data_IF_234040990053
#
_entry.id   IF_234040990053
#
_cell.length_a   1.000
_cell.length_b   1.000
_cell.length_c   1.000
_cell.angle_alpha   90.00
_cell.angle_beta   90.00
_cell.angle_gamma   90.00
#
_symmetry.space_group_name_H-M   'P 1'
#
loop_
_entity.id
_entity.type
_entity.pdbx_description
1 polymer ?
#
# COMPACT_ATOMS: atom_id res chain seq x y z
N UNK A 1 -18.86 3.15 38.54
CA UNK A 1 -18.12 3.05 40.20
C UNK A 1 -16.27 3.36 40.25
N UNK A 2 -15.78 3.56 41.16
CA UNK A 2 -14.28 3.07 40.86
C UNK A 2 -13.79 2.24 42.19
N UNK A 3 -12.58 1.47 41.68
CA UNK A 3 -12.14 0.85 43.17
C UNK A 3 -10.56 1.34 43.27
N UNK A 4 -10.61 1.73 44.75
CA UNK A 4 -9.46 2.14 44.93
C UNK A 4 -7.96 1.37 45.81
N UNK A 5 -7.21 0.73 44.67
CA UNK A 5 -6.25 -0.37 45.04
C UNK A 5 -4.88 0.22 45.66
N UNK A 6 -4.94 0.05 46.96
CA UNK A 6 -3.37 0.34 47.59
C UNK A 6 -2.38 -0.60 48.11
N UNK A 7 -1.06 -0.39 48.04
CA UNK A 7 -0.08 -1.39 48.19
C UNK A 7 0.26 -1.15 49.81
N UNK A 8 1.22 -2.10 50.06
CA UNK A 8 1.95 -2.03 51.51
C UNK A 8 2.33 -0.88 51.48
N UNK A 9 3.46 0.08 50.19
CA UNK A 9 4.08 1.12 50.49
C UNK A 9 2.86 2.50 50.70
N UNK A 10 1.64 2.33 50.42
CA UNK A 10 0.44 3.23 50.66
C UNK A 10 0.17 4.12 49.54
N UNK A 11 0.80 3.52 48.23
CA UNK A 11 0.15 4.24 47.10
C UNK A 11 -1.29 3.62 46.54
N UNK A 12 -1.84 4.39 46.02
CA UNK A 12 -3.16 4.40 45.78
C UNK A 12 -3.08 4.41 44.24
N UNK A 13 -3.68 3.66 43.67
CA UNK A 13 -4.51 3.57 42.09
C UNK A 13 -6.22 3.58 41.90
N UNK A 14 -6.62 4.05 41.13
CA UNK A 14 -8.41 3.57 40.53
C UNK A 14 -8.17 3.02 39.45
N UNK A 15 -9.31 2.09 39.57
CA UNK A 15 -9.49 1.08 38.74
C UNK A 15 -11.30 1.60 38.66
N UNK A 16 -11.65 1.89 37.61
CA UNK A 16 -13.08 1.97 36.65
C UNK A 16 -13.36 0.73 36.84
N UNK A 17 -14.60 0.65 37.33
CA UNK A 17 -15.40 -0.70 36.99
C UNK A 17 -16.22 -1.21 35.65
N UNK A 18 -16.14 -2.73 34.96
CA UNK A 18 -16.93 -2.23 34.02
C UNK A 18 -16.27 -1.73 32.40
N UNK A 19 -17.36 -1.37 31.74
CA UNK A 19 -16.74 -1.19 30.46
C UNK A 19 -15.96 -0.06 30.01
N UNK A 20 -15.17 0.06 29.81
CA UNK A 20 -14.04 1.21 29.34
C UNK A 20 -14.09 1.65 28.05
N UNK A 21 -14.62 2.95 28.19
CA UNK A 21 -15.04 3.34 26.79
C UNK A 21 -13.93 4.14 26.06
N UNK A 22 -12.90 4.41 27.54
CA UNK A 22 -11.39 5.24 26.43
C UNK A 22 -10.76 4.23 26.01
N UNK A 23 -10.60 2.74 26.10
CA UNK A 23 -10.23 1.68 25.67
C UNK A 23 -10.97 1.37 23.94
N UNK A 24 -12.14 2.23 23.95
CA UNK A 24 -13.20 1.70 22.78
C UNK A 24 -12.73 2.77 21.67
N UNK A 25 -11.94 3.82 22.17
CA UNK A 25 -12.35 5.01 21.36
C UNK A 25 -10.67 5.52 20.95
N UNK A 26 -9.57 5.14 21.99
CA UNK A 26 -8.35 5.21 22.00
C UNK A 26 -7.31 3.86 21.83
N UNK A 27 -7.81 2.32 21.75
CA UNK A 27 -7.21 1.15 21.71
C UNK A 27 -6.12 1.15 22.89
N UNK A 28 -4.69 1.30 22.72
CA UNK A 28 -3.87 0.62 23.73
C UNK A 28 -3.76 1.65 24.51
N UNK A 29 -3.75 3.01 24.06
CA UNK A 29 -3.09 3.93 24.86
C UNK A 29 -3.60 4.47 26.21
N UNK A 30 -4.90 4.02 26.41
CA UNK A 30 -5.26 4.38 27.96
C UNK A 30 -4.23 3.21 28.87
N UNK A 31 -4.34 1.94 28.22
CA UNK A 31 -3.29 0.60 29.20
C UNK A 31 -1.96 1.58 29.22
N UNK A 32 -1.36 1.68 28.27
CA UNK A 32 0.05 2.23 28.06
C UNK A 32 -0.23 3.49 28.99
N UNK A 33 -0.82 4.40 29.14
CA UNK A 33 -0.62 5.79 30.26
C UNK A 33 -0.31 5.52 31.32
N UNK A 34 -1.54 3.82 31.86
CA UNK A 34 -1.14 3.44 33.24
C UNK A 34 -0.43 2.87 33.54
N UNK A 35 0.94 2.74 32.77
CA UNK A 35 1.71 1.61 33.10
C UNK A 35 0.91 -0.10 32.97
N UNK A 36 0.21 -0.34 32.32
CA UNK A 36 0.01 -1.81 31.89
C UNK A 36 0.40 -2.08 30.42
N UNK A 37 1.90 -2.25 30.34
CA UNK A 37 2.24 -2.64 29.35
C UNK A 37 1.89 -3.61 28.51
N UNK A 38 1.93 -5.07 28.97
CA UNK A 38 1.31 -6.27 28.58
C UNK A 38 -0.01 -5.98 27.75
N UNK A 39 -1.17 -5.30 28.82
CA UNK A 39 -2.31 -5.05 27.69
C UNK A 39 -2.38 -3.96 26.65
N UNK A 40 -1.29 -3.03 27.05
CA UNK A 40 -1.51 -2.71 26.02
C UNK A 40 -0.66 -3.19 24.45
N UNK A 41 0.10 -3.54 24.66
CA UNK A 41 0.88 -4.27 23.43
C UNK A 41 0.00 -5.36 23.18
N UNK A 42 -0.66 -6.27 23.79
CA UNK A 42 -1.56 -7.17 23.30
C UNK A 42 -2.62 -6.74 22.70
N UNK A 43 -3.10 -5.55 22.76
CA UNK A 43 -4.40 -3.98 22.36
C UNK A 43 -3.72 -3.67 21.00
N UNK A 44 -2.48 -3.13 20.90
CA UNK A 44 -1.17 -2.78 19.61
C UNK A 44 -1.25 -3.89 18.46
N UNK A 45 -0.97 -5.02 19.13
CA UNK A 45 -0.82 -6.62 18.20
C UNK A 45 -1.90 -6.72 17.57
N UNK A 46 -2.94 -7.54 18.50
CA UNK A 46 -3.44 -7.99 17.99
C UNK A 46 -5.11 -7.20 17.39
N UNK A 47 -4.90 -6.07 17.74
CA UNK A 47 -6.07 -4.98 17.90
C UNK A 47 -5.42 -5.07 16.32
N UNK A 48 -4.32 -4.51 15.72
CA UNK A 48 -4.08 -4.14 14.07
C UNK A 48 -3.88 -5.44 13.64
N UNK A 49 -4.01 -6.72 13.55
CA UNK A 49 -4.15 -7.67 12.90
C UNK A 49 -5.53 -8.20 13.19
N UNK A 50 -6.22 -8.12 14.00
CA UNK A 50 -7.92 -8.13 13.92
C UNK A 50 -8.55 -6.76 13.19
N UNK A 51 -7.97 -5.67 12.25
CA UNK A 51 -8.41 -4.59 12.33
C UNK A 51 -9.34 -3.83 12.96
N UNK A 52 -9.06 -3.62 14.77
CA UNK A 52 -9.67 -3.43 16.00
C UNK A 52 -10.63 -3.93 16.51
N UNK A 53 -10.95 -5.03 15.96
CA UNK A 53 -12.32 -5.86 16.59
C UNK A 53 -11.78 -6.62 17.65
N UNK A 54 -10.37 -6.88 17.84
CA UNK A 54 -10.28 -7.44 19.14
C UNK A 54 -10.16 -5.92 20.77
N UNK A 55 -9.73 -4.94 19.50
CA UNK A 55 -10.10 -3.86 20.92
C UNK A 55 -11.09 -3.36 20.94
N UNK A 56 -11.47 -3.20 20.19
CA UNK A 56 -13.49 -3.04 20.50
C UNK A 56 -14.06 -4.28 21.18
N UNK A 57 -13.90 -5.33 21.35
CA UNK A 57 -14.01 -6.38 22.39
C UNK A 57 -13.63 -6.09 23.56
N UNK A 58 -12.36 -6.24 23.61
CA UNK A 58 -11.76 -5.67 25.00
C UNK A 58 -12.01 -4.44 26.27
N UNK A 59 -12.96 -3.68 25.27
CA UNK A 59 -13.40 -2.24 25.62
C UNK A 59 -14.60 -3.78 26.91
N UNK A 60 -14.75 -4.55 26.82
CA UNK A 60 -15.39 -5.03 27.56
C UNK A 60 -15.06 -5.23 29.37
N UNK A 61 -13.74 -5.94 29.42
CA UNK A 61 -13.31 -6.71 30.36
C UNK A 61 -11.95 -5.77 30.71
N UNK A 62 -11.38 -4.69 29.79
CA UNK A 62 -9.74 -4.24 30.06
C UNK A 62 -9.95 -3.42 31.22
N UNK A 63 -10.43 -3.78 32.08
CA UNK A 63 -10.53 -2.79 33.16
C UNK A 63 -10.58 -3.66 34.34
N UNK A 64 -11.24 -5.15 34.46
CA UNK A 64 -10.70 -6.35 34.97
C UNK A 64 -9.32 -6.73 34.21
N UNK A 65 -8.76 -6.72 33.23
CA UNK A 65 -7.72 -7.12 33.26
C UNK A 65 -6.63 -6.14 34.26
N UNK A 66 -6.45 -5.08 34.27
CA UNK A 66 -6.13 -3.75 34.84
C UNK A 66 -5.94 -4.02 36.55
N UNK A 67 -7.45 -4.59 37.02
CA UNK A 67 -7.02 -4.74 38.47
C UNK A 67 -6.64 -6.27 38.82
N UNK A 68 -6.59 -7.22 38.10
CA UNK A 68 -5.90 -8.62 37.59
C UNK A 68 -4.07 -8.38 38.04
N UNK A 69 -3.78 -7.44 36.72
CA UNK A 69 -2.22 -6.53 36.63
C UNK A 69 -1.89 -6.04 37.82
N UNK A 70 -3.13 -5.13 39.24
CA UNK A 70 -2.51 -4.40 39.88
C UNK A 70 -2.31 -5.48 41.21
N UNK A 71 -3.50 -6.52 41.21
CA UNK A 71 -3.07 -7.58 41.96
C UNK A 71 -2.09 -8.05 41.77
N UNK A 72 -1.73 -8.69 40.84
CA UNK A 72 -0.32 -9.20 40.86
C UNK A 72 0.83 -8.66 41.19
N UNK A 73 1.10 -7.12 41.29
CA UNK A 73 1.88 -6.50 41.41
C UNK A 73 2.11 -5.57 43.08
N UNK A 74 1.04 -7.05 43.90
CA UNK A 74 0.73 -6.56 45.34
C UNK A 74 0.00 -4.81 45.55
N UNK A 75 -0.90 -4.86 45.21
CA UNK A 75 -2.42 -4.00 45.28
C UNK A 75 -3.52 -4.37 45.66
N UNK A 76 -4.16 -4.52 46.76
CA UNK A 76 -4.72 -5.06 47.74
C UNK A 76 -6.02 -3.60 47.63
N UNK A 77 -7.70 -4.29 47.71
CA UNK A 77 -8.86 -3.38 47.67
C UNK A 77 -9.65 -4.24 48.66
N UNK A 78 -10.09 -3.68 49.51
CA UNK A 78 -11.15 -4.10 50.64
C UNK A 78 -12.72 -4.38 49.45
N UNK A 79 -12.70 -3.81 48.26
CA UNK A 79 -14.33 -3.95 47.55
C UNK A 79 -13.74 -4.62 46.73
N UNK A 80 -14.35 -6.01 45.76
CA UNK A 80 -14.77 -6.75 45.12
C UNK A 80 -14.96 -6.16 43.72
N UNK A 81 -14.07 -6.34 42.71
CA UNK A 81 -14.48 -6.33 41.44
C UNK A 81 -15.53 -6.69 40.74
N UNK A 82 -16.09 -6.04 40.51
CA UNK A 82 -17.77 -5.92 39.77
C UNK A 82 -18.04 -5.60 38.72
N UNK A 83 -17.77 -6.72 37.57
CA UNK A 83 -18.23 -6.49 36.04
C UNK A 83 -19.68 -6.09 35.81
N UNK A 84 -19.86 -4.83 35.80
CA UNK A 84 -21.35 -4.16 35.43
C UNK A 84 -21.56 -4.44 34.32
N UNK A 85 -22.82 -5.23 34.06
CA UNK A 85 -23.05 -4.90 32.32
C UNK A 85 -23.35 -3.67 32.19
N UNK A 86 -22.94 -3.60 30.98
CA UNK A 86 -23.37 -2.17 30.02
C UNK A 86 -24.16 -2.88 29.13
N UNK A 87 -25.47 -2.80 29.23
CA UNK A 87 -26.50 -3.11 27.87
C UNK A 87 -26.12 -2.35 26.86
N UNK A 88 -25.64 -0.27 27.10
CA UNK A 88 -25.40 -0.02 26.25
C UNK A 88 -24.06 -0.28 25.37
N UNK A 89 -23.41 -0.07 26.13
CA UNK A 89 -21.88 -0.72 25.73
C UNK A 89 -21.79 -1.77 24.63
N UNK A 90 -22.37 -2.72 25.40
CA UNK A 90 -22.68 -3.93 24.54
C UNK A 90 -23.34 -3.94 23.32
N UNK A 91 -24.29 -3.24 22.93
CA UNK A 91 -24.63 -2.94 22.28
C UNK A 91 -24.35 -2.02 21.14
N UNK A 92 -23.30 -1.22 21.58
CA UNK A 92 -22.44 -0.67 20.76
C UNK A 92 -21.33 -0.97 20.01
N UNK A 93 -20.72 -1.78 20.84
CA UNK A 93 -20.01 -2.53 20.79
C UNK A 93 -20.34 -3.85 19.18
N UNK A 94 -21.33 -4.49 19.36
CA UNK A 94 -21.98 -5.16 18.53
C UNK A 94 -22.22 -4.74 17.63
N UNK A 95 -22.85 -3.69 17.71
CA UNK A 95 -22.55 -2.39 15.90
C UNK A 95 -21.70 -2.42 15.23
N UNK A 96 -20.51 -2.13 16.12
CA UNK A 96 -19.18 -1.46 15.44
C UNK A 96 -18.84 -2.78 15.18
N UNK A 97 -18.52 -3.75 15.56
CA UNK A 97 -18.02 -5.37 14.92
C UNK A 97 -18.48 -5.89 13.89
N UNK A 98 -20.20 -5.62 13.77
CA UNK A 98 -21.08 -6.31 12.95
C UNK A 98 -20.82 -5.29 11.89
N UNK A 99 -20.91 -3.59 11.91
CA UNK A 99 -20.30 -3.29 10.82
C UNK A 99 -19.15 -3.21 10.35
N UNK A 100 -17.92 -3.55 11.13
CA UNK A 100 -16.94 -3.77 10.57
C UNK A 100 -16.80 -4.99 10.06
N UNK A 101 -17.06 -6.54 10.46
CA UNK A 101 -17.11 -7.63 9.94
C UNK A 101 -18.22 -7.60 8.03
N UNK A 102 -19.03 -6.72 8.04
CA UNK A 102 -19.62 -6.21 6.82
C UNK A 102 -18.81 -5.96 6.43
N UNK A 103 -18.78 -5.09 6.15
CA UNK A 103 -17.34 -4.20 5.49
C UNK A 103 -15.99 -5.39 4.96
N UNK A 104 -15.49 -5.35 5.87
CA UNK A 104 -14.79 -7.17 5.57
C UNK A 104 -14.74 -8.07 4.74
N UNK A 105 -16.42 -8.65 4.58
CA UNK A 105 -16.73 -9.84 3.96
C UNK A 105 -16.73 -8.90 2.67
N UNK A 106 -17.83 -7.88 2.37
CA UNK A 106 -17.69 -7.00 1.75
C UNK A 106 -16.39 -6.58 0.61
N UNK A 107 -15.90 -6.32 0.99
CA UNK A 107 -14.46 -6.07 0.33
C UNK A 107 -14.00 -7.66 -0.07
N UNK A 108 -13.59 -8.25 0.71
CA UNK A 108 -14.08 -9.87 -0.10
C UNK A 108 -14.76 -10.29 -0.79
N UNK A 109 -16.02 -10.17 -1.32
CA UNK A 109 -16.75 -10.48 -1.64
C UNK A 109 -16.80 -9.78 -3.09
N UNK A 110 -16.67 -8.64 -2.83
CA UNK A 110 -16.44 -7.55 -4.02
C UNK A 110 -15.43 -8.04 -4.87
N UNK A 111 -13.92 -8.02 -4.25
CA UNK A 111 -12.89 -8.79 -4.74
C UNK A 111 -13.23 -10.19 -5.67
N UNK A 112 -13.97 -10.86 -5.00
CA UNK A 112 -14.33 -12.64 -5.67
C UNK A 112 -15.13 -11.85 -7.09
N UNK A 113 -16.46 -10.74 -6.83
CA UNK A 113 -17.16 -10.27 -8.22
C UNK A 113 -16.42 -10.04 -9.39
N UNK A 114 -14.97 -8.42 -8.85
CA UNK A 114 -14.64 -8.29 -9.77
C UNK A 114 -13.50 -9.31 -10.41
N UNK A 115 -12.92 -10.12 -9.91
CA UNK A 115 -12.21 -11.91 -10.91
C UNK A 115 -13.21 -12.39 -11.24
N UNK A 116 -14.57 -13.03 -10.87
CA UNK A 116 -15.55 -13.70 -11.55
C UNK A 116 -15.71 -12.81 -13.28
N UNK A 117 -16.21 -11.49 -13.05
CA UNK A 117 -16.95 -10.85 -13.65
C UNK A 117 -15.72 -10.36 -14.61
N UNK A 118 -14.68 -10.11 -14.52
CA UNK A 118 -13.38 -9.57 -15.38
C UNK A 118 -12.87 -11.46 -16.01
N UNK A 119 -13.05 -12.26 -15.58
CA UNK A 119 -13.09 -13.70 -16.10
C UNK A 119 -13.97 -13.35 -17.34
N UNK A 120 -15.63 -13.86 -16.60
CA UNK A 120 -16.37 -13.66 -17.55
C UNK A 120 -16.28 -12.84 -19.24
N UNK A 121 -16.25 -11.41 -18.86
CA UNK A 121 -15.81 -11.02 -20.19
C UNK A 121 -14.84 -11.24 -20.96
N UNK A 122 -14.08 -11.30 -20.05
CA UNK A 122 -12.98 -11.90 -21.24
C UNK A 122 -12.53 -13.37 -21.53
N UNK A 123 -14.27 -14.21 -21.23
CA UNK A 123 -14.34 -15.49 -22.27
C UNK A 123 -15.49 -14.96 -23.03
N UNK A 124 -16.17 -14.30 -22.92
CA UNK A 124 -17.07 -13.80 -24.13
C UNK A 124 -16.70 -13.26 -24.97
N UNK A 125 -15.51 -12.69 -24.59
CA UNK A 125 -14.61 -11.57 -25.61
C UNK A 125 -13.65 -12.81 -26.56
N UNK A 126 -13.28 -13.63 -26.14
CA UNK A 126 -12.98 -14.86 -26.43
C UNK A 126 -13.63 -15.95 -27.94
N UNK A 127 -14.83 -15.69 -26.88
CA UNK A 127 -15.79 -16.51 -27.45
C UNK A 127 -16.63 -15.84 -29.39
N UNK A 128 -16.90 -14.76 -28.72
CA UNK A 128 -17.43 -13.88 -30.01
C UNK A 128 -16.00 -13.18 -31.02
N UNK A 129 -14.83 -13.58 -30.50
CA UNK A 129 -13.85 -13.30 -31.31
C UNK A 129 -13.36 -14.92 -32.20
N UNK A 130 -13.77 -16.09 -31.48
CA UNK A 130 -13.85 -17.27 -31.82
C UNK A 130 -14.92 -17.58 -33.00
N UNK A 131 -16.41 -16.68 -32.73
CA UNK A 131 -17.67 -16.81 -33.43
C UNK A 131 -17.18 -15.86 -34.92
N UNK A 132 -16.79 -14.60 -35.04
CA UNK A 132 -16.20 -14.26 -35.70
C UNK A 132 -15.67 -14.96 -37.17
N UNK A 133 -14.65 -15.68 -36.64
CA UNK A 133 -13.59 -16.27 -37.60
C UNK A 133 -14.56 -17.48 -38.77
N UNK A 134 -15.49 -18.11 -38.52
CA UNK A 134 -15.61 -19.21 -39.07
C UNK A 134 -16.82 -18.81 -40.34
N UNK A 135 -16.95 -17.64 -40.77
CA UNK A 135 -18.48 -16.71 -41.31
C UNK A 135 -17.66 -15.56 -42.61
N UNK A 136 -16.78 -16.18 -43.65
CA UNK A 136 -16.61 -15.74 -45.02
C UNK A 136 -15.06 -16.42 -45.87
N UNK A 137 -15.65 -17.42 -46.54
CA UNK A 137 -14.94 -17.65 -47.55
C UNK A 137 -15.66 -17.08 -48.92
N UNK A 138 -15.70 -16.14 -49.52
CA UNK A 138 -14.88 -16.34 -51.14
C UNK A 138 -14.87 -14.60 -51.76
N UNK A 139 -13.56 -14.24 -52.70
CA UNK A 139 -12.98 -14.77 -53.47
C UNK A 139 -11.94 -14.35 -54.09
N UNK A 140 -10.87 -14.29 -54.09
CA UNK A 140 -9.25 -13.73 -54.49
C UNK A 140 -9.77 -12.51 -55.84
N UNK A 141 -9.34 -11.22 -55.22
CA UNK A 141 -9.32 -10.26 -55.96
C UNK A 141 -7.65 -9.55 -55.86
N UNK A 142 -6.59 -9.71 -56.80
CA UNK A 142 -5.29 -9.57 -56.75
C UNK A 142 -5.46 -7.85 -57.04
N UNK A 143 -5.00 -7.11 -56.61
CA UNK A 143 -4.19 -5.84 -56.95
C UNK A 143 -3.23 -5.21 -55.71
N UNK A 144 -1.91 -5.32 -55.68
CA UNK A 144 -1.11 -4.43 -55.13
C UNK A 144 -0.66 -4.55 -53.80
N UNK A 145 0.20 -5.38 -53.54
CA UNK A 145 1.28 -5.49 -52.33
C UNK A 145 1.48 -4.08 -51.54
N UNK A 146 0.48 -4.06 -50.42
CA UNK A 146 1.41 -3.19 -49.46
C UNK A 146 1.72 -4.14 -48.42
N UNK A 147 2.82 -4.65 -48.26
CA UNK A 147 3.72 -4.95 -46.95
C UNK A 147 2.45 -4.44 -45.92
N UNK A 148 1.68 -5.09 -45.20
CA UNK A 148 1.78 -4.52 -43.98
C UNK A 148 3.12 -5.01 -43.05
N UNK A 149 3.57 -3.99 -42.46
CA UNK A 149 4.80 -4.24 -41.74
C UNK A 149 4.19 -4.46 -40.21
N UNK A 150 3.96 -5.73 -39.83
CA UNK A 150 4.08 -5.87 -38.52
C UNK A 150 4.85 -5.18 -37.36
N UNK A 151 5.44 -4.27 -36.62
CA UNK A 151 5.78 -3.66 -35.96
C UNK A 151 6.81 -4.82 -35.64
N UNK A 152 8.16 -4.28 -36.06
CA UNK A 152 9.23 -5.21 -35.30
C UNK A 152 9.52 -4.74 -34.15
N UNK A 153 8.51 -4.28 -33.64
CA UNK A 153 8.69 -4.01 -31.80
C UNK A 153 7.90 -4.80 -31.01
N UNK A 154 6.87 -5.20 -31.35
CA UNK A 154 5.98 -6.13 -30.49
C UNK A 154 5.88 -7.54 -30.63
N UNK A 155 5.43 -8.34 -29.86
CA UNK A 155 5.33 -10.02 -30.25
C UNK A 155 3.73 -9.81 -31.09
N UNK A 156 3.65 -11.05 -31.99
CA UNK A 156 2.70 -11.00 -32.48
C UNK A 156 1.03 -11.22 -32.05
N UNK A 157 1.30 -11.76 -30.57
CA UNK A 157 -0.15 -11.68 -29.43
C UNK A 157 -0.06 -10.57 -28.78
N UNK A 158 0.55 -9.13 -28.96
CA UNK A 158 -0.07 -8.58 -28.16
C UNK A 158 -1.06 -7.43 -28.66
N UNK A 159 -1.89 -7.30 -28.13
CA UNK A 159 -3.21 -6.36 -28.24
C UNK A 159 -3.05 -4.91 -27.68
N UNK A 160 -3.89 -3.95 -28.58
CA UNK A 160 -4.07 -2.78 -28.02
C UNK A 160 -4.35 -2.70 -26.39
N UNK A 161 -5.14 -3.77 -26.00
CA UNK A 161 -5.57 -3.54 -24.78
C UNK A 161 -4.86 -3.98 -24.00
N UNK A 162 -3.83 -4.90 -24.34
CA UNK A 162 -2.71 -5.06 -23.33
C UNK A 162 -1.97 -4.09 -23.18
N UNK A 163 -1.23 -2.99 -23.99
CA UNK A 163 -0.85 -1.52 -24.17
C UNK A 163 -1.73 -0.85 -23.47
N UNK A 164 -2.62 -0.62 -23.34
CA UNK A 164 -3.95 0.04 -22.60
C UNK A 164 -3.92 -0.53 -20.86
N UNK A 165 -3.91 -1.70 -20.38
CA UNK A 165 -3.49 -2.18 -18.78
C UNK A 165 -2.49 -1.53 -18.96
N UNK A 166 -1.46 -1.59 -19.31
CA UNK A 166 -0.18 -1.69 -18.74
C UNK A 166 0.15 0.03 -18.94
N UNK A 167 -0.20 0.95 -19.41
CA UNK A 167 0.07 2.46 -19.82
C UNK A 167 -0.79 2.80 -18.57
N UNK A 168 -2.28 2.35 -18.49
CA UNK A 168 -2.99 2.86 -17.41
C UNK A 168 -2.31 2.46 -15.85
N UNK A 169 -1.92 1.27 -15.87
CA UNK A 169 -1.45 1.34 -14.62
C UNK A 169 0.03 1.92 -13.83
N UNK A 170 0.78 2.24 -15.17
CA UNK A 170 2.32 2.90 -14.32
C UNK A 170 2.02 4.59 -14.45
N UNK A 171 0.80 4.74 -15.10
CA UNK A 171 0.47 6.11 -15.04
C UNK A 171 -0.56 6.77 -13.87
N UNK A 172 -1.12 5.79 -13.69
CA UNK A 172 -1.79 5.13 -11.80
C UNK A 172 -0.71 5.29 -10.68
N UNK A 173 0.06 4.06 -10.78
CA UNK A 173 1.45 4.50 -9.99
C UNK A 173 2.12 5.93 -9.72
N UNK A 174 2.16 6.59 -10.62
CA UNK A 174 2.71 7.69 -10.82
C UNK A 174 2.22 8.57 -10.51
N UNK A 175 1.31 8.70 -10.05
CA UNK A 175 -0.16 9.46 -9.59
C UNK A 175 -0.34 8.97 -8.04
N UNK A 176 -0.01 7.94 -7.35
CA UNK A 176 0.17 7.81 -6.23
C UNK A 176 1.11 8.93 -5.32
N UNK A 177 1.86 8.96 -6.27
CA UNK A 177 3.13 9.84 -5.78
C UNK A 177 2.94 11.18 -5.43
N UNK A 178 1.57 11.72 -6.10
CA UNK A 178 1.27 13.01 -6.27
C UNK A 178 -0.08 12.79 -4.95
N UNK A 179 -0.50 11.94 -4.73
CA UNK A 179 -1.62 12.00 -3.93
C UNK A 179 -0.64 11.64 -2.34
N UNK A 180 0.53 11.24 -2.08
CA UNK A 180 1.33 10.80 -1.20
C UNK A 180 1.78 11.97 -0.73
N UNK A 181 2.48 12.66 -1.86
CA UNK A 181 3.47 14.23 -1.20
C UNK A 181 3.03 15.44 -2.02
N UNK A 182 1.22 15.56 -1.73
CA UNK A 182 0.69 16.48 -2.58
C UNK A 182 0.76 17.54 -3.92
N UNK A 183 0.33 18.40 -4.65
CA UNK A 183 0.49 18.54 -5.96
C UNK A 183 2.04 19.24 -5.95
N UNK A 184 2.40 20.09 -4.63
CA UNK A 184 3.87 20.52 -5.04
C UNK A 184 5.02 19.80 -5.37
N UNK A 185 4.41 18.05 -5.32
CA UNK A 185 5.20 17.04 -6.25
C UNK A 185 5.08 17.49 -7.23
N UNK A 186 3.99 18.03 -8.09
CA UNK A 186 4.32 17.94 -9.77
C UNK A 186 5.00 18.83 -10.17
N UNK A 187 5.55 19.90 -9.18
CA UNK A 187 5.80 20.86 -9.77
C UNK A 187 7.45 21.37 -9.73
N UNK A 188 8.10 20.54 -8.06
CA UNK A 188 9.40 20.95 -7.83
C UNK A 188 10.09 19.46 -7.30
N UNK A 189 9.04 17.99 -7.31
CA UNK A 189 9.80 16.70 -6.98
C UNK A 189 9.34 16.50 -5.74
N UNK A 190 10.06 15.71 -4.91
CA UNK A 190 10.50 15.57 -3.32
C UNK A 190 11.13 16.57 -3.45
N UNK A 191 10.80 17.17 -2.12
CA UNK A 191 11.37 18.58 -1.40
C UNK A 191 11.13 17.89 -0.07
N UNK A 192 12.45 17.94 0.51
CA UNK A 192 12.56 17.29 2.30
C UNK A 192 13.08 18.39 3.30
N UNK A 193 12.31 18.52 4.38
CA UNK A 193 12.91 19.56 5.05
C UNK A 193 12.86 18.78 6.55
N UNK A 194 13.65 19.28 7.27
CA UNK A 194 14.00 18.89 8.95
C UNK A 194 15.58 18.09 8.85
N UNK A 195 15.17 17.11 9.80
CA UNK A 195 16.72 17.02 10.36
C UNK A 195 17.02 15.90 9.36
N UNK A 196 18.24 15.56 9.27
CA UNK A 196 18.84 14.90 7.95
C UNK A 196 18.56 12.83 7.59
N UNK A 197 18.29 12.71 8.85
CA UNK A 197 17.59 11.41 9.28
C UNK A 197 16.56 11.32 9.35
N UNK A 198 15.08 11.75 9.49
CA UNK A 198 14.28 12.13 9.08
C UNK A 198 13.87 12.01 7.25
N UNK A 199 14.97 12.90 7.04
CA UNK A 199 14.36 13.33 5.42
C UNK A 199 15.14 12.15 4.84
N UNK A 200 16.19 11.27 5.31
CA UNK A 200 16.71 10.24 4.98
C UNK A 200 15.50 8.77 4.52
N UNK A 201 14.84 8.78 6.05
CA UNK A 201 13.23 8.21 5.31
C UNK A 201 12.59 7.96 4.28
N UNK A 202 12.14 9.30 4.52
CA UNK A 202 11.33 9.22 3.74
C UNK A 202 12.08 9.58 1.68
N UNK A 203 13.14 10.00 1.57
CA UNK A 203 14.05 9.44 0.69
C UNK A 203 14.15 8.38 0.03
N UNK A 204 14.40 7.56 1.08
CA UNK A 204 14.16 6.21 0.84
C UNK A 204 13.32 5.36 0.63
N UNK A 205 12.02 5.66 1.29
CA UNK A 205 10.75 5.46 0.78
C UNK A 205 10.46 5.43 -0.37
N UNK A 206 10.12 7.23 -0.54
CA UNK A 206 10.14 7.43 -2.21
C UNK A 206 10.68 7.04 -3.38
N UNK A 207 12.62 6.31 -3.15
CA UNK A 207 13.38 5.87 -3.83
C UNK A 207 12.82 4.09 -4.16
N UNK A 208 12.72 3.41 -3.10
CA UNK A 208 12.42 2.00 -3.35
C UNK A 208 10.55 1.97 -3.12
N UNK A 209 10.11 2.53 -3.33
CA UNK A 209 8.46 2.63 -4.21
C UNK A 209 8.79 2.95 -5.55
N UNK A 210 9.83 4.16 -6.26
CA UNK A 210 9.92 3.94 -7.49
C UNK A 210 10.76 2.83 -8.28
N UNK A 211 11.31 2.12 -7.63
CA UNK A 211 12.56 1.28 -8.17
C UNK A 211 11.36 -0.22 -8.03
N UNK A 212 10.84 -0.28 -7.14
CA UNK A 212 9.88 -1.04 -7.10
C UNK A 212 9.09 -1.35 -8.30
N UNK A 213 8.45 0.02 -9.04
CA UNK A 213 7.47 0.28 -9.94
C UNK A 213 8.42 0.06 -11.12
N UNK A 214 9.66 0.78 -11.48
CA UNK A 214 10.24 0.39 -12.46
C UNK A 214 10.68 -1.27 -12.74
N UNK A 215 10.59 -1.95 -11.94
CA UNK A 215 10.88 -3.32 -11.89
C UNK A 215 9.64 -4.24 -11.87
N UNK A 216 8.98 -3.88 -11.77
CA UNK A 216 7.67 -4.08 -12.42
C UNK A 216 7.46 -3.67 -13.87
N UNK A 217 7.61 -3.06 -14.24
CA UNK A 217 7.43 -2.50 -15.70
C UNK A 217 8.06 -3.13 -16.64
N UNK A 218 9.45 -3.33 -16.07
CA UNK A 218 10.65 -3.85 -16.88
C UNK A 218 9.93 -5.37 -17.18
N UNK A 219 9.45 -6.17 -16.04
CA UNK A 219 8.58 -7.35 -16.47
C UNK A 219 7.38 -7.34 -17.38
N UNK A 220 6.76 -6.26 -17.29
CA UNK A 220 5.47 -6.37 -18.63
C UNK A 220 6.31 -5.91 -19.42
N UNK A 221 7.28 -5.02 -20.13
CA UNK A 221 7.84 -4.43 -21.00
C UNK A 221 8.23 -5.60 -21.98
N UNK A 222 9.27 -6.85 -20.79
CA UNK A 222 9.37 -8.23 -21.60
C UNK A 222 7.90 -9.39 -22.21
N UNK A 223 7.08 -8.71 -21.46
CA UNK A 223 6.32 -9.60 -21.66
C UNK A 223 5.57 -9.18 -23.08
N UNK A 224 5.64 -7.82 -23.85
CA UNK A 224 5.47 -7.60 -24.86
C UNK A 224 6.36 -7.13 -25.95
N UNK A 225 7.22 -7.01 -25.63
CA UNK A 225 8.40 -7.01 -26.65
C UNK A 225 8.99 -7.90 -27.34
N UNK A 226 9.37 -7.77 -28.58
CA UNK A 226 10.14 -9.08 -29.26
C UNK A 226 11.34 -9.06 -28.23
N UNK A 227 12.14 -10.02 -28.63
CA UNK A 227 13.27 -10.96 -27.91
C UNK A 227 14.40 -9.68 -28.44
N UNK A 228 14.71 -8.91 -29.45
CA UNK A 228 15.59 -8.41 -30.57
C UNK A 228 15.16 -7.05 -29.69
N UNK A 229 13.65 -6.70 -29.62
CA UNK A 229 14.10 -5.03 -28.82
C UNK A 229 13.63 -4.89 -27.71
N UNK A 230 13.98 -5.78 -26.72
CA UNK A 230 14.08 -6.54 -25.52
C UNK A 230 15.55 -6.05 -24.86
N UNK A 231 16.33 -6.86 -25.64
CA UNK A 231 17.59 -7.51 -25.42
C UNK A 231 18.55 -6.32 -26.13
N UNK A 232 18.04 -5.14 -26.70
CA UNK A 232 18.68 -3.70 -27.20
C UNK A 232 18.39 -3.10 -25.61
N UNK A 233 16.88 -2.80 -25.68
CA UNK A 233 16.29 -2.30 -24.07
C UNK A 233 17.39 -2.81 -22.89
N UNK A 234 17.95 -3.79 -22.90
CA UNK A 234 18.28 -4.29 -21.66
C UNK A 234 19.78 -3.30 -21.86
N UNK A 235 20.39 -2.93 -22.66
CA UNK A 235 22.06 -2.16 -23.09
C UNK A 235 21.50 -1.10 -22.84
N UNK A 236 20.51 -0.59 -23.05
CA UNK A 236 20.16 0.91 -22.58
C UNK A 236 19.93 1.18 -21.21
N UNK A 237 19.14 -0.09 -20.72
CA UNK A 237 18.88 0.50 -19.42
C UNK A 237 20.23 -0.10 -18.52
N UNK A 238 21.41 -0.93 -18.75
CA UNK A 238 22.52 -1.16 -17.72
C UNK A 238 22.78 0.50 -18.24
N UNK A 239 23.50 0.95 -19.13
CA UNK A 239 23.80 2.36 -19.18
C UNK A 239 22.98 3.50 -18.84
N UNK A 240 21.95 3.41 -18.63
CA UNK A 240 21.24 4.56 -18.06
C UNK A 240 21.26 4.12 -16.74
N UNK A 241 21.24 3.03 -15.95
CA UNK A 241 21.39 2.51 -15.05
C UNK A 241 23.04 3.19 -14.23
N UNK A 242 24.06 3.43 -15.06
CA UNK A 242 25.54 3.74 -14.70
C UNK A 242 25.14 5.32 -14.63
N UNK A 243 24.31 6.17 -15.76
CA UNK A 243 23.93 7.69 -15.83
C UNK A 243 23.19 7.80 -14.85
N UNK A 244 22.29 7.56 -14.01
CA UNK A 244 21.50 7.98 -12.97
C UNK A 244 22.10 7.67 -11.90
N UNK A 245 23.37 6.87 -11.55
CA UNK A 245 24.09 6.69 -10.42
C UNK A 245 25.70 8.25 -10.47
N UNK A 246 25.37 8.09 -11.57
CA UNK A 246 27.04 9.39 -11.84
C UNK A 246 25.56 11.18 -11.53
N UNK A 247 24.38 11.07 -11.93
CA UNK A 247 24.11 12.05 -12.14
C UNK A 247 23.69 12.58 -10.54
N UNK A 248 22.94 11.63 -9.54
CA UNK A 248 22.95 11.36 -8.85
C UNK A 248 24.52 11.61 -7.47
N UNK A 249 25.23 11.22 -7.83
CA UNK A 249 26.67 11.51 -7.19
C UNK A 249 27.19 12.96 -7.42
N UNK A 250 26.71 13.49 -8.62
CA UNK A 250 27.27 14.87 -9.01
C UNK A 250 26.69 16.00 -8.07
N UNK A 251 24.97 15.74 -8.41
CA UNK A 251 23.73 16.23 -7.63
C UNK A 251 24.19 16.16 -6.37
N UNK A 252 24.11 15.36 -5.37
CA UNK A 252 24.55 14.90 -4.33
C UNK A 252 26.31 16.10 -3.66
N UNK A 253 27.26 15.68 -4.51
CA UNK A 253 28.29 16.11 -4.21
C UNK A 253 28.33 17.95 -4.50
N UNK A 254 27.56 18.43 -5.23
CA UNK A 254 27.17 20.25 -5.28
C UNK A 254 26.34 20.37 -4.85
N UNK A 255 26.03 19.40 -3.41
CA UNK A 255 25.18 19.94 -2.66
C UNK A 255 25.96 20.92 -0.99
N UNK A 256 25.71 22.26 -1.29
CA UNK A 256 26.33 22.90 0.21
C UNK A 256 25.71 22.52 1.18
N UNK A 257 25.16 21.79 1.64
CA UNK A 257 25.03 21.13 2.86
C UNK A 257 25.31 20.28 2.65
N UNK A 258 26.49 19.48 3.82
CA UNK A 258 27.45 17.97 3.45
C UNK A 258 26.55 17.40 4.49
N UNK A 259 25.52 17.35 5.38
CA UNK A 259 24.69 17.17 6.20
C UNK A 259 23.48 15.88 5.50
N UNK A 260 23.25 16.48 3.98
CA UNK A 260 21.80 16.54 3.47
C UNK A 260 22.38 15.75 1.86
N UNK A 261 23.73 15.70 1.57
CA UNK A 261 24.52 14.84 0.63
C UNK A 261 23.77 13.35 0.36
N UNK A 262 23.96 12.67 1.18
CA UNK A 262 23.28 10.89 1.31
C UNK A 262 21.58 11.21 1.12
N UNK A 263 20.89 12.26 1.53
CA UNK A 263 19.40 12.35 1.37
C UNK A 263 19.36 12.94 -0.47
N UNK A 264 20.35 13.69 -0.44
CA UNK A 264 20.00 14.61 -1.73
C UNK A 264 20.16 13.07 -3.08
N UNK A 265 21.57 12.48 -2.74
CA UNK A 265 21.84 11.37 -3.61
C UNK A 265 20.82 10.19 -3.76
N UNK A 266 19.72 10.14 -2.82
CA UNK A 266 18.78 9.17 -2.93
C UNK A 266 17.65 9.93 -3.69
N UNK A 267 17.30 11.15 -3.15
CA UNK A 267 16.15 11.66 -4.16
C UNK A 267 15.99 11.73 -5.18
N UNK A 268 17.82 12.08 -5.80
CA UNK A 268 17.71 12.31 -7.45
C UNK A 268 17.78 11.19 -7.78
N UNK A 269 18.18 9.55 -7.07
CA UNK A 269 17.72 8.58 -7.95
C UNK A 269 16.51 8.20 -8.05
N UNK A 270 15.16 8.60 -7.47
CA UNK A 270 14.07 8.72 -7.25
C UNK A 270 13.47 9.26 -8.05
N UNK A 271 14.34 10.87 -8.34
CA UNK A 271 14.16 11.62 -9.69
C UNK A 271 14.10 11.04 -11.09
N UNK A 272 15.53 10.55 -11.09
CA UNK A 272 15.71 9.43 -12.24
C UNK A 272 14.67 8.56 -12.82
N UNK A 273 14.70 7.78 -12.13
CA UNK A 273 14.05 6.48 -11.48
C UNK A 273 12.53 6.92 -12.46
N UNK A 274 11.53 7.86 -11.95
CA UNK A 274 10.50 8.28 -12.29
C UNK A 274 10.42 8.95 -13.38
N UNK A 275 11.69 9.94 -13.82
CA UNK A 275 11.67 10.08 -15.62
C UNK A 275 11.50 8.72 -16.08
N UNK A 276 12.33 7.60 -16.18
CA UNK A 276 12.93 6.46 -16.83
C UNK A 276 11.24 5.58 -17.14
N UNK A 277 10.88 5.53 -16.10
CA UNK A 277 9.24 5.13 -15.63
C UNK A 277 8.26 5.59 -16.93
N UNK A 278 8.39 7.12 -16.57
CA UNK A 278 7.66 7.86 -18.07
C UNK A 278 8.07 7.69 -19.21
N UNK A 279 9.21 7.63 -19.59
CA UNK A 279 9.96 7.29 -20.97
C UNK A 279 9.63 6.07 -21.35
N UNK A 280 9.85 4.93 -20.62
CA UNK A 280 9.39 3.48 -20.99
C UNK A 280 8.01 3.75 -21.24
N UNK A 281 7.22 3.86 -20.61
CA UNK A 281 5.85 4.14 -20.40
C UNK A 281 5.04 4.30 -21.80
N UNK A 282 5.42 5.88 -21.95
CA UNK A 282 5.54 6.42 -23.46
C UNK A 282 6.06 6.38 -24.37
N UNK A 283 7.11 5.24 -24.42
CA UNK A 283 7.70 5.01 -25.74
C UNK A 283 7.45 3.37 -26.32
N UNK A 284 6.80 2.56 -25.14
CA UNK A 284 6.97 1.52 -25.74
C UNK A 284 5.39 0.92 -24.72
N UNK A 285 4.87 1.15 -23.98
CA UNK A 285 3.29 0.76 -23.25
C UNK A 285 2.40 1.63 -23.60
N UNK A 286 2.38 3.24 -24.45
CA UNK A 286 1.37 3.78 -25.10
C UNK A 286 1.02 2.79 -26.36
N UNK A 287 -1.14 2.90 -25.93
CA UNK A 287 -1.79 1.88 -27.30
C UNK A 287 -1.20 2.50 -28.34
N UNK A 288 -0.94 3.89 -28.48
CA UNK A 288 -0.86 4.46 -29.76
C UNK A 288 0.60 4.32 -30.69
N UNK A 289 1.53 3.09 -29.79
CA UNK A 289 2.94 2.38 -30.58
C UNK A 289 2.63 1.56 -31.41
N UNK A 290 1.54 0.64 -30.97
CA UNK A 290 1.20 -0.90 -31.87
C UNK A 290 0.54 -0.02 -33.36
#
# INVERSE_FOLDING_TARGET
>A
MKIIMENKNGVRKEVKEGFSWTTLFFRWLPSLLRGDLVSALKLFIIGSLTFGIYTDYKSYNINEDYYTFLTEKGYESDERFDLKNNIIGNLVVGLIIGIKVILIIGSIVLSFIFVTTGFNIMKDIDVNNALQIEENQTPIITSKTNEVKHSSTYKENVTINDLNKYYNKYNSDLNELVIKYGEGYKKYGLILDGEPEDAMFSAKDYFDYLDKVLNEEWADLRRVLTYKEFDKLKAEQINWIKERDRIAKEESDSNKNTSYRKVTYVIVQGKETEKRIRELNEKYLNPNNL
#
